data_IF_193365283761
#
_entry.id   IF_193365283761
#
_cell.length_a   1.000
_cell.length_b   1.000
_cell.length_c   1.000
_cell.angle_alpha   90.00
_cell.angle_beta   90.00
_cell.angle_gamma   90.00
#
_symmetry.space_group_name_H-M   'P 1'
#
loop_
_entity.id
_entity.type
_entity.pdbx_description
1 polymer ?
#
# COMPACT_ATOMS: atom_id res chain seq x y z
N UNK A 1 0.37 -15.47 16.99
CA UNK A 1 -0.96 -14.61 17.31
C UNK A 1 -1.65 -14.81 15.84
N UNK A 2 -2.97 -14.90 15.95
CA UNK A 2 -3.61 -15.48 14.96
C UNK A 2 -4.16 -13.64 14.38
N UNK A 3 -3.62 -13.55 12.91
CA UNK A 3 -3.86 -12.17 12.35
C UNK A 3 -5.35 -12.00 12.76
N UNK A 4 -5.90 -10.76 13.36
CA UNK A 4 -6.67 -10.03 13.60
C UNK A 4 -7.39 -9.79 12.34
N UNK A 5 -8.42 -10.31 11.83
CA UNK A 5 -9.15 -10.00 10.80
C UNK A 5 -10.57 -9.66 10.27
N UNK A 6 -11.23 -8.85 9.59
CA UNK A 6 -12.60 -8.32 9.74
C UNK A 6 -13.20 -9.10 8.24
N UNK A 7 -14.16 -9.12 8.30
CA UNK A 7 -15.04 -9.65 7.09
C UNK A 7 -15.56 -8.29 6.30
N UNK A 8 -15.61 -8.74 5.09
CA UNK A 8 -15.41 -7.60 4.12
C UNK A 8 -16.98 -7.47 3.71
N UNK A 9 -17.29 -6.05 3.50
CA UNK A 9 -18.77 -6.14 3.11
C UNK A 9 -18.36 -4.93 1.43
N UNK A 10 -19.23 -4.95 0.49
CA UNK A 10 -19.21 -4.49 -0.51
C UNK A 10 -18.71 -2.81 0.10
N UNK A 11 -19.62 -1.99 0.99
CA UNK A 11 -19.17 -0.86 1.56
C UNK A 11 -17.59 -0.96 1.87
N UNK A 12 -17.25 -1.72 2.40
CA UNK A 12 -15.85 -1.88 2.94
C UNK A 12 -14.39 -1.82 1.70
N UNK A 13 -15.39 -2.37 0.60
CA UNK A 13 -14.50 -2.84 -0.73
C UNK A 13 -14.50 -1.43 -1.47
N UNK A 14 -15.09 -0.69 -1.59
CA UNK A 14 -15.46 0.45 -1.87
C UNK A 14 -14.70 1.18 -1.50
N UNK A 15 -14.86 1.34 -0.73
CA UNK A 15 -14.03 2.71 0.33
C UNK A 15 -12.59 2.32 0.77
N UNK A 16 -12.33 0.88 0.47
CA UNK A 16 -10.88 0.58 0.42
C UNK A 16 -10.49 0.94 -0.86
N UNK A 17 -10.74 0.74 -2.46
CA UNK A 17 -10.49 0.80 -3.68
C UNK A 17 -10.59 2.24 -3.50
N UNK A 18 -11.15 3.42 -3.47
CA UNK A 18 -11.63 4.78 -3.38
C UNK A 18 -10.18 5.33 -2.72
N UNK A 19 -9.88 4.74 -1.71
CA UNK A 19 -8.42 5.08 -0.85
C UNK A 19 -7.39 4.90 -2.04
N UNK A 20 -7.34 3.48 -2.09
CA UNK A 20 -5.85 3.20 -2.67
C UNK A 20 -5.82 3.90 -4.18
N UNK A 21 -6.84 4.15 -4.78
CA UNK A 21 -6.60 5.24 -6.00
C UNK A 21 -6.35 6.95 -5.67
N UNK A 22 -7.06 7.03 -4.65
CA UNK A 22 -7.19 8.80 -4.26
C UNK A 22 -5.43 8.91 -3.84
N UNK A 23 -4.80 7.45 -2.92
CA UNK A 23 -3.15 7.97 -2.10
C UNK A 23 -2.40 7.81 -3.61
N UNK A 24 -2.40 6.83 -4.82
CA UNK A 24 -2.01 6.39 -5.90
C UNK A 24 -1.93 7.43 -6.62
N UNK A 25 -3.27 8.20 -6.92
CA UNK A 25 -3.11 9.08 -7.45
C UNK A 25 -2.10 10.72 -6.88
N UNK A 26 -2.45 11.26 -5.50
CA UNK A 26 -2.00 12.23 -4.92
C UNK A 26 -0.27 11.85 -5.02
N UNK A 27 0.36 10.77 -4.97
CA UNK A 27 1.29 10.38 -5.07
C UNK A 27 2.03 10.65 -6.92
N UNK A 28 1.49 10.27 -7.93
CA UNK A 28 1.51 10.82 -9.19
C UNK A 28 1.70 12.09 -9.19
N UNK A 29 0.35 12.87 -8.78
CA UNK A 29 0.50 14.44 -8.71
C UNK A 29 1.74 15.18 -8.13
N UNK A 30 2.01 14.89 -6.98
CA UNK A 30 2.74 15.67 -6.07
C UNK A 30 4.24 15.15 -6.66
N UNK A 31 4.71 13.70 -7.34
CA UNK A 31 5.56 13.62 -8.19
C UNK A 31 5.76 14.95 -9.14
N UNK A 32 4.89 14.99 -9.82
CA UNK A 32 4.56 15.02 -11.45
C UNK A 32 5.43 17.68 -11.37
N UNK A 33 4.62 17.65 -9.84
CA UNK A 33 4.48 18.87 -9.82
C UNK A 33 5.64 19.77 -8.90
N UNK A 34 6.41 18.45 -8.26
CA UNK A 34 7.60 18.61 -7.21
C UNK A 34 8.67 19.42 -7.99
N UNK A 35 9.45 20.31 -7.81
CA UNK A 35 10.62 21.10 -8.67
C UNK A 35 11.84 20.09 -8.58
N UNK A 36 12.05 18.79 -7.31
CA UNK A 36 13.24 18.20 -7.43
C UNK A 36 12.48 16.88 -6.42
N UNK A 37 12.24 15.59 -7.13
CA UNK A 37 11.78 14.84 -6.66
C UNK A 37 12.18 14.44 -5.54
N UNK A 38 13.37 14.96 -5.03
CA UNK A 38 14.14 14.42 -3.09
C UNK A 38 12.91 15.22 -2.13
N UNK A 39 12.81 16.47 -2.45
CA UNK A 39 11.60 17.34 -1.70
C UNK A 39 10.38 16.69 -1.44
N UNK A 40 9.59 15.69 -1.77
CA UNK A 40 8.63 15.08 -1.57
C UNK A 40 8.79 13.68 -1.26
N UNK A 41 10.13 13.10 -0.67
CA UNK A 41 10.19 11.64 -1.50
C UNK A 41 9.65 11.05 0.27
N UNK A 42 9.76 11.53 1.05
CA UNK A 42 8.63 11.23 2.18
C UNK A 42 7.61 11.37 2.10
N UNK A 43 6.94 12.26 1.69
CA UNK A 43 5.25 12.72 1.77
C UNK A 43 4.55 11.56 0.58
N UNK A 44 5.61 10.83 -0.53
CA UNK A 44 5.21 10.47 -1.51
C UNK A 44 5.49 8.93 -1.16
N UNK A 45 6.32 8.63 -0.76
CA UNK A 45 6.57 7.05 0.27
C UNK A 45 5.69 6.92 1.35
N UNK A 46 5.20 7.57 2.37
CA UNK A 46 3.95 7.82 2.56
C UNK A 46 2.72 7.63 1.58
N UNK A 47 2.50 8.25 1.17
CA UNK A 47 0.99 7.79 0.23
C UNK A 47 1.29 6.61 -0.60
N UNK A 48 2.04 5.92 -1.02
CA UNK A 48 2.57 4.97 -1.71
C UNK A 48 2.01 3.97 -0.31
N UNK A 49 2.74 3.82 0.73
CA UNK A 49 2.20 2.73 1.82
C UNK A 49 0.92 2.89 1.96
N UNK A 50 0.08 3.90 1.84
CA UNK A 50 -1.42 3.83 2.18
C UNK A 50 -2.25 3.46 1.27
N UNK A 51 -1.98 3.89 -0.16
CA UNK A 51 -2.48 3.17 -0.97
C UNK A 51 -1.99 1.73 -1.45
N UNK A 52 -0.96 0.99 -0.91
CA UNK A 52 -0.42 -0.21 -1.15
C UNK A 52 -1.07 -0.76 -0.13
N UNK A 53 -1.30 -0.54 1.29
CA UNK A 53 -2.56 -0.65 2.22
C UNK A 53 -4.08 -1.27 2.28
N UNK A 54 -4.39 -0.15 1.22
CA UNK A 54 -6.05 0.12 0.91
C UNK A 54 -6.11 -0.94 -0.31
N UNK A 55 -4.94 -0.84 -1.03
CA UNK A 55 -5.23 -2.04 -2.37
C UNK A 55 -5.19 -3.49 -1.90
N UNK A 56 -4.02 -3.70 -0.79
CA UNK A 56 -4.00 -5.01 -0.36
C UNK A 56 -5.49 -5.58 0.54
N UNK A 57 -5.97 -4.95 1.05
CA UNK A 57 -7.66 -4.81 1.84
C UNK A 57 -8.29 -5.12 0.38
N UNK A 58 -8.27 -4.69 -0.50
CA UNK A 58 -9.21 -5.18 -1.68
C UNK A 58 -8.80 -6.49 -2.46
N UNK A 59 -7.45 -6.88 -2.19
CA UNK A 59 -7.55 -7.90 -3.06
C UNK A 59 -7.85 -9.22 -2.19
N UNK A 60 -7.57 -9.00 -0.73
CA UNK A 60 -7.78 -10.20 0.37
C UNK A 60 -9.70 -10.07 0.62
N UNK A 61 -10.36 -8.71 0.27
CA UNK A 61 -11.46 -8.92 0.30
C UNK A 61 -12.31 -9.91 -1.30
N UNK A 62 -11.41 -9.93 -2.30
CA UNK A 62 -11.75 -10.53 -3.17
C UNK A 62 -12.02 -11.61 -3.16
N UNK A 63 -10.43 -12.10 -3.01
CA UNK A 63 -10.18 -13.27 -2.92
C UNK A 63 -10.60 -14.14 -1.29
N UNK A 64 -10.17 -13.78 -0.36
CA UNK A 64 -10.75 -14.52 0.88
C UNK A 64 -11.92 -13.68 1.83
N UNK A 65 -12.75 -12.70 1.29
CA UNK A 65 -13.95 -12.44 1.86
C UNK A 65 -13.51 -11.76 2.89
N UNK A 66 -12.13 -11.57 3.76
CA UNK A 66 -12.07 -10.55 4.75
C UNK A 66 -10.76 -10.09 4.52
N UNK A 67 -10.11 -8.84 5.24
CA UNK A 67 -8.91 -7.90 5.13
C UNK A 67 -8.24 -8.28 6.62
N UNK A 68 -7.13 -7.85 6.49
CA UNK A 68 -6.28 -7.82 8.03
C UNK A 68 -6.93 -6.10 8.80
N UNK A 69 -6.77 -6.24 10.12
CA UNK A 69 -7.65 -5.03 11.08
C UNK A 69 -6.32 -5.64 12.28
N UNK A 70 -5.56 -4.69 12.17
CA UNK A 70 -4.80 -4.38 13.09
C UNK A 70 -3.63 -3.32 12.46
N UNK A 71 -2.99 -2.95 13.71
CA UNK A 71 -2.37 -1.58 13.03
C UNK A 71 -0.56 -1.94 12.68
N UNK A 72 -0.35 -2.81 12.84
CA UNK A 72 1.30 -2.97 12.47
C UNK A 72 1.46 -3.46 11.31
N UNK A 73 -0.17 -3.82 10.44
CA UNK A 73 -0.10 -4.39 9.04
C UNK A 73 0.72 -5.42 8.81
N UNK A 74 1.73 -5.97 9.58
CA UNK A 74 2.35 -7.39 9.09
C UNK A 74 1.34 -8.48 8.70
N UNK A 75 0.71 -8.41 9.39
CA UNK A 75 -0.66 -9.76 9.54
C UNK A 75 -1.33 -9.56 8.25
N UNK A 76 -1.05 -8.48 7.18
CA UNK A 76 -1.63 -8.12 6.05
C UNK A 76 -0.81 -8.73 4.92
N UNK A 77 0.86 -8.73 4.68
CA UNK A 77 1.41 -9.43 4.04
C UNK A 77 1.16 -10.93 4.38
N UNK A 78 0.92 -11.48 5.10
CA UNK A 78 0.58 -13.12 5.90
C UNK A 78 -0.57 -13.87 4.45
N UNK A 79 -1.59 -12.48 5.09
CA UNK A 79 -3.03 -12.80 4.07
C UNK A 79 -2.71 -12.31 2.82
N UNK A 80 -1.79 -11.17 2.37
CA UNK A 80 -2.06 -11.43 1.04
C UNK A 80 -1.10 -12.43 0.25
N UNK A 81 -0.29 -12.92 1.19
CA UNK A 81 0.84 -14.06 0.53
C UNK A 81 0.22 -15.21 0.62
N UNK A 82 -1.09 -15.75 0.91
CA UNK A 82 -1.96 -16.78 0.85
C UNK A 82 -2.86 -16.74 -0.08
N UNK A 83 -2.82 -15.36 -1.14
CA UNK A 83 -3.45 -14.92 -2.31
C UNK A 83 -2.29 -14.71 -3.35
N UNK A 84 -1.49 -14.17 -3.31
CA UNK A 84 -0.37 -14.33 -4.32
C UNK A 84 1.25 -13.69 -3.41
N UNK A 85 2.19 -14.52 -3.30
CA UNK A 85 3.30 -14.15 -2.49
C UNK A 85 4.44 -13.08 -3.38
N UNK A 86 3.65 -13.20 -4.75
CA UNK A 86 4.88 -11.38 -5.35
C UNK A 86 3.93 -10.06 -4.90
N UNK A 87 2.55 -10.37 -5.26
CA UNK A 87 2.16 -8.82 -4.44
C UNK A 87 2.44 -8.75 -2.96
N UNK A 88 2.69 -9.67 -1.76
CA UNK A 88 3.08 -9.86 -0.80
C UNK A 88 4.16 -9.13 -0.50
N UNK A 89 5.37 -9.36 -1.46
CA UNK A 89 6.77 -9.05 -1.49
C UNK A 89 6.62 -7.22 -1.71
N UNK A 90 5.81 -7.16 -2.75
CA UNK A 90 5.52 -5.60 -2.99
C UNK A 90 5.01 -4.83 -1.62
N UNK A 91 4.01 -5.37 -0.54
CA UNK A 91 3.68 -4.57 0.47
C UNK A 91 4.48 -5.11 0.92
N UNK A 92 5.16 -6.02 1.43
CA UNK A 92 6.50 -5.80 2.42
C UNK A 92 7.43 -4.54 1.99
N UNK A 93 7.61 -4.25 0.99
CA UNK A 93 8.72 -3.45 0.37
C UNK A 93 7.71 -2.04 0.60
N UNK A 94 6.64 -1.85 0.53
CA UNK A 94 6.21 -0.66 0.90
C UNK A 94 6.14 -0.27 2.82
N UNK A 95 5.96 -1.22 3.89
CA UNK A 95 6.01 -1.25 4.80
C UNK A 95 7.35 -1.32 5.54
N UNK A 96 8.04 -2.18 5.26
CA UNK A 96 9.44 -1.32 5.36
C UNK A 96 9.54 0.04 4.95
N UNK A 97 9.38 0.73 4.44
CA UNK A 97 9.24 2.01 4.44
C UNK A 97 8.17 3.35 5.00
N UNK A 98 7.36 2.35 5.33
CA UNK A 98 6.23 3.12 6.80
C UNK A 98 7.31 3.26 7.88
N UNK A 99 8.26 2.20 7.93
CA UNK A 99 8.86 3.00 9.36
C UNK A 99 9.93 4.26 9.34
N UNK A 100 10.29 4.01 7.80
CA UNK A 100 11.42 4.88 7.80
C UNK A 100 11.27 6.48 7.83
N UNK A 101 9.97 6.96 6.77
CA UNK A 101 9.02 7.92 6.20
C UNK A 101 8.83 8.52 7.83
N UNK A 102 8.10 7.47 8.31
CA UNK A 102 7.14 8.24 9.67
C UNK A 102 8.19 8.80 11.01
N UNK A 103 9.32 7.75 10.93
CA UNK A 103 10.06 8.09 12.39
C UNK A 103 11.61 8.07 12.39
N UNK A 104 11.79 8.15 11.26
CA UNK A 104 13.64 8.08 10.70
C UNK A 104 13.63 10.17 10.38
N UNK A 105 14.89 10.71 11.22
CA UNK A 105 15.49 12.02 10.83
C UNK A 105 16.19 11.49 8.89
N UNK A 106 16.30 10.36 8.59
CA UNK A 106 16.70 9.95 6.95
C UNK A 106 15.80 9.81 6.22
N UNK A 107 16.22 11.03 5.01
CA UNK A 107 15.16 10.98 4.38
C UNK A 107 14.89 9.87 3.37
N UNK A 108 14.03 9.30 2.56
CA UNK A 108 13.69 8.35 1.39
C UNK A 108 14.71 8.80 0.43
N UNK A 109 15.49 7.69 -0.28
CA UNK A 109 16.24 7.83 -1.24
C UNK A 109 15.55 7.95 -2.45
N UNK A 110 15.86 8.35 -3.50
CA UNK A 110 15.11 8.44 -4.75
C UNK A 110 15.22 7.06 -5.55
N UNK A 111 16.07 6.22 -4.97
CA UNK A 111 16.07 4.61 -5.42
C UNK A 111 14.74 4.16 -4.64
N UNK A 112 14.96 4.37 -3.44
CA UNK A 112 13.75 3.54 -2.82
C UNK A 112 12.19 4.24 -2.81
N UNK A 113 12.23 5.61 -2.97
CA UNK A 113 11.14 6.14 -3.85
C UNK A 113 10.87 5.49 -5.08
N UNK A 114 11.46 5.53 -5.96
CA UNK A 114 11.37 4.51 -7.48
C UNK A 114 10.45 3.25 -7.26
N UNK A 115 11.11 2.42 -5.88
CA UNK A 115 11.05 1.25 -5.63
C UNK A 115 9.32 0.92 -5.06
N UNK A 116 9.43 2.31 -4.13
CA UNK A 116 8.20 1.91 -3.63
C UNK A 116 6.91 2.42 -4.60
N UNK A 117 6.77 3.64 -5.49
CA UNK A 117 6.16 3.67 -6.43
C UNK A 117 5.50 2.41 -7.61
N UNK A 118 6.63 2.02 -8.41
CA UNK A 118 6.89 0.16 -8.45
C UNK A 118 5.71 -0.79 -7.78
N UNK A 119 6.18 -0.85 -6.29
CA UNK A 119 5.20 -1.52 -5.38
C UNK A 119 3.70 -1.16 -5.18
N UNK A 120 3.74 0.30 -5.71
CA UNK A 120 1.97 0.48 -5.31
C UNK A 120 1.49 0.37 -6.44
N UNK A 121 2.38 0.34 -7.58
CA UNK A 121 1.41 0.57 -8.93
C UNK A 121 0.74 -1.01 -9.22
N UNK A 122 1.98 -1.99 -8.82
CA UNK A 122 1.37 -3.28 -9.41
C UNK A 122 0.54 -3.92 -7.59
N UNK A 123 0.37 -3.05 -6.64
CA UNK A 123 -0.77 -3.84 -5.69
C UNK A 123 -2.09 -2.94 -5.80
N UNK A 124 -2.06 -1.62 -6.47
CA UNK A 124 -3.61 -0.88 -6.99
C UNK A 124 -3.90 -0.97 -8.47
N UNK A 125 -3.04 -1.69 -9.52
CA UNK A 125 -3.55 -2.57 -10.48
C UNK A 125 -4.16 -4.04 -10.37
N UNK A 126 -3.68 -4.88 -9.22
CA UNK A 126 -3.91 -6.03 -8.74
C UNK A 126 -5.46 -5.84 -8.14
N UNK A 127 -5.80 -4.70 -7.45
CA UNK A 127 -6.81 -4.57 -7.05
C UNK A 127 -8.04 -3.86 -7.78
N UNK A 128 -7.39 -3.67 -8.86
CA UNK A 128 -8.34 -2.65 -10.26
C UNK A 128 -9.00 -3.84 -10.81
N UNK A 129 -7.89 -5.09 -11.11
CA UNK A 129 -8.63 -6.54 -11.66
C UNK A 129 -9.33 -7.31 -10.45
N UNK A 130 -8.95 -7.28 -8.98
CA UNK A 130 -9.63 -8.32 -8.41
C UNK A 130 -11.64 -7.90 -8.42
N UNK A 131 -12.01 -7.81 -9.51
CA UNK A 131 -13.58 -7.49 -9.27
C UNK A 131 -14.35 -9.00 -9.87
#
# INVERSE_FOLDING_TARGET
>A
MTPRTRKCTPAIVSGRRRKAEQFADAFATILEFADEPGDVSDACATLAVHAGIAATDVICCAFLGRHHQGEDHRGAIDLLASVDSRLARHMKTLLDLKTLAGYSHDTITLAALKKAGRAMTALVDAARRAQ
#
